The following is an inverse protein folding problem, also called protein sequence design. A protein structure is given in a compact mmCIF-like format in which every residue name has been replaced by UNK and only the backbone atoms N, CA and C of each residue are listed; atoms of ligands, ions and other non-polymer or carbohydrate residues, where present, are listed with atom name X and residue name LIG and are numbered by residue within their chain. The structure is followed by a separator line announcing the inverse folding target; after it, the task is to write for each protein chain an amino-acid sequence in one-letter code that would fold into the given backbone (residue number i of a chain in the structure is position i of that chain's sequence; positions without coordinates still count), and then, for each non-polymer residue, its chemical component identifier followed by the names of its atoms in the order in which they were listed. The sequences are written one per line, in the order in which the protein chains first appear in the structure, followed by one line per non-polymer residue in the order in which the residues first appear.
data_IF_682832864236
#
_entry.id   IF_682832864236
#
_cell.length_a   1.000
_cell.length_b   1.000
_cell.length_c   1.000
_cell.angle_alpha   90.00
_cell.angle_beta   90.00
_cell.angle_gamma   90.00
#
_symmetry.space_group_name_H-M   'P 1'
#
loop_
_entity.id
_entity.type
_entity.pdbx_description
1 polymer ?
#
# COMPACT_ATOMS: atom_id res chain seq x y z
N UNK A 1 49.43 60.72 13.05
CA UNK A 1 49.07 59.21 12.90
C UNK A 1 48.12 58.72 14.09
N UNK A 2 47.30 58.56 13.36
CA UNK A 2 46.34 58.09 13.98
C UNK A 2 45.19 57.13 13.50
N UNK A 3 44.77 56.06 14.14
CA UNK A 3 43.47 54.95 14.46
C UNK A 3 44.37 53.18 13.55
N UNK A 4 44.44 52.48 14.10
CA UNK A 4 44.48 51.27 14.16
C UNK A 4 43.19 50.62 14.77
N UNK A 5 42.67 50.29 13.44
CA UNK A 5 40.88 49.68 13.83
C UNK A 5 40.83 48.52 13.88
N UNK A 6 40.88 47.92 14.42
CA UNK A 6 40.83 46.10 14.86
C UNK A 6 39.08 45.83 14.06
N UNK A 7 39.32 44.77 12.84
CA UNK A 7 37.95 44.56 12.35
C UNK A 7 37.51 43.36 13.33
N UNK A 8 36.83 43.16 14.23
CA UNK A 8 36.34 42.25 15.17
C UNK A 8 35.41 41.47 14.11
N UNK A 9 35.94 40.05 13.85
CA UNK A 9 35.37 38.94 12.76
C UNK A 9 33.92 38.35 13.15
N UNK A 10 33.32 38.95 12.46
CA UNK A 10 31.87 38.12 12.26
C UNK A 10 32.06 36.57 12.31
N UNK A 11 32.04 35.96 13.84
CA UNK A 11 31.52 34.47 14.06
C UNK A 11 30.06 34.40 14.23
N UNK A 12 29.35 33.80 13.20
CA UNK A 12 28.13 33.31 13.06
C UNK A 12 27.91 32.13 13.29
N UNK A 13 27.95 31.92 14.53
CA UNK A 13 28.10 30.48 14.88
C UNK A 13 26.63 29.98 14.50
N UNK A 14 26.56 29.28 13.55
CA UNK A 14 25.11 28.45 12.91
C UNK A 14 25.98 27.10 12.90
N UNK A 15 25.64 26.51 13.90
CA UNK A 15 25.55 24.87 14.30
C UNK A 15 24.42 24.49 13.29
N UNK A 16 24.28 24.38 12.37
CA UNK A 16 23.10 23.57 11.14
C UNK A 16 23.61 21.52 11.49
N UNK A 17 23.86 21.49 12.43
CA UNK A 17 23.87 19.73 12.71
C UNK A 17 22.80 19.41 11.51
N UNK A 18 22.84 19.54 10.09
CA UNK A 18 22.61 18.59 8.93
C UNK A 18 22.95 17.23 9.37
N UNK A 19 22.41 16.50 9.68
CA UNK A 19 22.17 14.99 9.64
C UNK A 19 21.27 14.65 8.07
N UNK A 20 22.01 14.88 7.27
CA UNK A 20 21.69 14.03 6.19
C UNK A 20 21.53 12.77 6.37
N UNK A 21 20.04 12.14 7.02
CA UNK A 21 19.43 10.93 6.84
C UNK A 21 19.69 10.77 5.15
N UNK A 22 20.38 9.62 4.89
CA UNK A 22 21.09 9.15 3.72
C UNK A 22 19.73 8.64 3.23
N UNK A 23 18.91 8.67 2.10
CA UNK A 23 17.66 8.42 1.87
C UNK A 23 18.48 7.30 1.02
N UNK A 24 18.79 5.91 1.16
CA UNK A 24 18.67 4.74 0.78
C UNK A 24 17.67 4.67 -0.37
N UNK A 25 17.99 4.81 -1.70
CA UNK A 25 17.42 4.66 -2.86
C UNK A 25 16.51 3.30 -2.81
N UNK A 26 15.59 3.44 -2.36
CA UNK A 26 14.76 1.80 -2.73
C UNK A 26 15.12 1.27 -4.00
N UNK A 27 16.39 0.57 -3.64
CA UNK A 27 16.18 -0.91 -5.37
C UNK A 27 14.94 -1.08 -5.07
N UNK A 28 13.97 -1.54 -6.52
CA UNK A 28 12.76 -2.14 -6.55
C UNK A 28 13.27 -3.82 -6.69
N UNK A 29 12.64 -3.99 -5.13
CA UNK A 29 13.26 -5.29 -5.25
C UNK A 29 11.69 -5.91 -5.38
N UNK A 30 12.41 -6.92 -6.70
CA UNK A 30 11.34 -7.77 -7.55
C UNK A 30 10.42 -8.42 -6.18
N UNK A 31 9.33 -8.06 -7.02
CA UNK A 31 7.97 -8.30 -5.94
C UNK A 31 8.19 -10.01 -5.65
N UNK A 32 8.52 -10.65 -4.71
CA UNK A 32 8.10 -11.59 -4.53
C UNK A 32 7.63 -12.61 -5.14
N UNK A 33 7.79 -13.63 -5.59
CA UNK A 33 7.40 -14.75 -6.50
C UNK A 33 6.08 -15.24 -5.86
N UNK A 34 6.10 -15.48 -4.56
CA UNK A 34 4.69 -15.68 -4.11
C UNK A 34 3.00 -14.75 -4.57
N UNK A 35 3.65 -14.03 -4.75
CA UNK A 35 2.64 -12.90 -5.28
C UNK A 35 1.82 -13.02 -6.53
N UNK A 36 1.45 -14.31 -7.64
CA UNK A 36 0.71 -14.26 -8.34
C UNK A 36 -0.30 -15.18 -8.50
N UNK A 37 -0.16 -16.14 -7.77
CA UNK A 37 -0.81 -17.60 -7.67
C UNK A 37 -2.15 -16.95 -6.56
N UNK A 38 -1.55 -16.66 -5.63
CA UNK A 38 -2.57 -15.62 -4.51
C UNK A 38 -3.73 -14.63 -4.84
N UNK A 39 -2.95 -13.72 -5.83
CA UNK A 39 -3.51 -12.37 -6.33
C UNK A 39 -4.58 -13.08 -7.01
N UNK A 40 -4.14 -14.38 -8.06
CA UNK A 40 -5.25 -14.58 -8.88
C UNK A 40 -6.04 -15.40 -8.51
N UNK A 41 -6.15 -16.11 -7.37
CA UNK A 41 -6.91 -16.40 -6.14
C UNK A 41 -7.63 -15.81 -6.29
N UNK A 42 -7.38 -14.52 -5.28
CA UNK A 42 -8.48 -13.45 -4.58
C UNK A 42 -9.05 -12.82 -5.78
N UNK A 43 -8.29 -12.31 -7.25
CA UNK A 43 -9.27 -11.53 -8.58
C UNK A 43 -10.13 -12.73 -8.44
N UNK A 44 -10.12 -14.02 -8.77
CA UNK A 44 -10.81 -14.89 -9.17
C UNK A 44 -11.60 -14.62 -8.05
N UNK A 45 -11.80 -14.96 -6.74
CA UNK A 45 -12.72 -15.03 -6.01
C UNK A 45 -13.53 -13.64 -5.72
N UNK A 46 -13.14 -12.38 -5.90
CA UNK A 46 -13.74 -10.91 -6.08
C UNK A 46 -14.60 -11.09 -7.57
N UNK A 47 -13.91 -11.44 -8.61
CA UNK A 47 -14.93 -11.70 -9.77
C UNK A 47 -15.75 -12.46 -9.55
N UNK A 48 -16.04 -13.80 -8.88
CA UNK A 48 -17.07 -14.39 -8.45
C UNK A 48 -18.04 -14.16 -8.41
N UNK A 49 -18.20 -13.56 -6.97
CA UNK A 49 -18.47 -12.71 -6.10
C UNK A 49 -19.56 -11.47 -6.78
N UNK A 50 -18.69 -10.70 -7.49
CA UNK A 50 -19.36 -10.02 -8.41
C UNK A 50 -20.23 -10.37 -9.29
N UNK A 51 -21.67 -10.25 -9.43
CA UNK A 51 -22.77 -10.85 -10.29
C UNK A 51 -23.53 -9.44 -11.09
N UNK A 52 -22.98 -7.84 -11.31
CA UNK A 52 -23.06 -6.82 -11.56
C UNK A 52 -23.80 -6.38 -11.07
N UNK A 53 -24.11 -4.89 -11.33
CA UNK A 53 -24.11 -3.89 -10.77
C UNK A 53 -25.12 -3.23 -10.16
N UNK A 54 -26.32 -4.19 -10.33
CA UNK A 54 -27.46 -4.41 -10.06
C UNK A 54 -27.92 -5.37 -9.04
N UNK A 55 -27.63 -6.26 -8.73
CA UNK A 55 -27.22 -7.42 -8.46
C UNK A 55 -26.10 -7.75 -7.04
N UNK A 56 -25.09 -6.52 -6.82
CA UNK A 56 -24.17 -6.82 -6.12
C UNK A 56 -23.73 -5.43 -5.83
N UNK A 57 -23.97 -4.96 -4.37
CA UNK A 57 -23.28 -3.78 -3.89
C UNK A 57 -21.97 -4.08 -3.21
N UNK A 58 -21.56 -3.43 -2.35
CA UNK A 58 -20.55 -3.54 -1.88
C UNK A 58 -20.22 -4.66 -0.65
N UNK A 59 -21.54 -4.32 0.47
CA UNK A 59 -21.49 -4.98 1.43
C UNK A 59 -21.90 -6.67 1.31
N UNK A 60 -22.56 -6.97 0.24
CA UNK A 60 -22.48 -8.50 -0.58
C UNK A 60 -21.16 -8.79 -1.24
N UNK A 61 -20.49 -8.12 -1.77
CA UNK A 61 -19.39 -8.18 -2.34
C UNK A 61 -18.80 -8.79 -1.09
N UNK A 62 -18.00 -7.80 -0.34
CA UNK A 62 -17.47 -8.14 0.66
C UNK A 62 -17.27 -9.49 1.71
N UNK A 63 -18.94 -9.80 1.97
CA UNK A 63 -19.36 -10.75 2.26
C UNK A 63 -19.22 -11.89 1.93
N UNK A 64 -19.82 -12.12 0.51
CA UNK A 64 -19.00 -12.95 -0.51
C UNK A 64 -17.58 -13.13 -0.43
N UNK A 65 -16.39 -12.64 -0.54
CA UNK A 65 -15.56 -12.94 -0.20
C UNK A 65 -15.30 -12.87 1.13
N UNK A 66 -15.57 -12.96 1.86
CA UNK A 66 -14.76 -13.61 3.53
C UNK A 66 -15.12 -14.33 3.95
N UNK A 67 -16.80 -14.88 3.43
CA UNK A 67 -17.54 -16.48 3.54
C UNK A 67 -15.83 -17.33 2.79
N UNK A 68 -15.96 -16.91 1.29
CA UNK A 68 -15.18 -18.13 0.59
C UNK A 68 -13.26 -18.08 1.39
N UNK A 69 -12.82 -17.27 2.30
CA UNK A 69 -11.69 -17.28 2.31
C UNK A 69 -11.26 -17.67 3.84
N UNK A 70 -12.84 -17.26 4.61
CA UNK A 70 -12.76 -17.72 5.76
C UNK A 70 -13.12 -19.48 6.26
N UNK A 71 -13.70 -20.06 5.27
CA UNK A 71 -14.25 -21.33 5.21
C UNK A 71 -13.13 -22.27 3.84
N UNK A 72 -12.93 -21.73 3.20
CA UNK A 72 -12.35 -22.67 1.55
C UNK A 72 -10.98 -22.71 1.45
N UNK A 73 -9.81 -21.35 2.00
CA UNK A 73 -8.80 -21.19 1.42
C UNK A 73 -7.66 -21.19 2.70
N UNK A 74 -7.07 -21.88 2.85
CA UNK A 74 -5.82 -22.04 3.99
C UNK A 74 -5.05 -20.42 3.96
N UNK A 75 -4.98 -20.36 5.01
CA UNK A 75 -3.58 -18.71 5.60
C UNK A 75 -2.80 -19.21 6.10
N UNK A 76 -1.46 -20.15 5.76
CA UNK A 76 -0.66 -20.22 6.41
C UNK A 76 0.42 -18.54 6.67
N UNK A 77 -0.15 -17.45 5.49
CA UNK A 77 1.28 -16.49 5.37
C UNK A 77 0.50 -15.42 6.26
N UNK A 78 -1.04 -15.68 6.97
CA UNK A 78 -1.33 -14.82 7.62
C UNK A 78 -1.91 -13.47 6.87
N UNK A 79 -2.21 -13.40 5.31
CA UNK A 79 -2.49 -12.27 4.97
C UNK A 79 -3.71 -11.87 5.07
N UNK A 80 -4.45 -10.61 4.95
CA UNK A 80 -5.28 -9.94 5.00
C UNK A 80 -5.86 -9.01 3.57
N UNK A 81 -7.06 -9.36 3.40
CA UNK A 81 -8.02 -8.90 2.47
C UNK A 81 -8.58 -7.61 2.72
N UNK A 82 -8.58 -6.11 2.21
CA UNK A 82 -9.25 -5.54 2.23
C UNK A 82 -9.94 -5.05 0.52
N UNK A 83 -10.85 -4.69 0.67
CA UNK A 83 -11.74 -3.91 -0.55
C UNK A 83 -12.33 -2.27 0.37
N UNK A 84 -11.71 -1.50 -0.74
CA UNK A 84 -12.24 -0.46 -0.33
C UNK A 84 -12.56 0.77 -1.34
N UNK A 85 -13.80 1.84 -1.51
CA UNK A 85 -14.26 2.61 -2.59
C UNK A 85 -15.49 1.80 -2.92
N UNK A 86 -16.53 2.37 -3.83
CA UNK A 86 -17.34 2.42 -4.32
C UNK A 86 -17.81 0.66 -5.08
N UNK A 87 -18.95 0.35 -5.24
CA UNK A 87 -19.62 -0.99 -5.65
C UNK A 87 -20.93 -1.22 -5.83
N UNK A 88 -21.29 -0.88 -7.07
CA UNK A 88 -20.81 -0.72 -8.36
C UNK A 88 -19.89 0.98 -8.46
N UNK A 89 -18.65 0.69 -9.28
CA UNK A 89 -17.74 2.09 -8.99
C UNK A 89 -16.46 1.54 -8.86
N UNK A 90 -15.41 2.80 -8.55
CA UNK A 90 -14.17 2.27 -8.41
C UNK A 90 -13.76 1.67 -6.88
N UNK A 91 -12.82 0.84 -7.13
CA UNK A 91 -12.25 0.30 -5.44
C UNK A 91 -11.11 -0.11 -5.85
N UNK A 92 -10.38 -0.14 -4.39
CA UNK A 92 -8.85 -1.12 -4.29
C UNK A 92 -9.18 -2.41 -3.49
N UNK A 93 -8.58 -3.09 -3.90
CA UNK A 93 -8.18 -4.29 -3.38
C UNK A 93 -6.97 -4.04 -2.54
N UNK A 94 -6.59 -4.73 -1.82
CA UNK A 94 -5.30 -4.19 -0.86
C UNK A 94 -4.80 -5.82 -0.63
N UNK A 95 -4.14 -6.67 -0.15
CA UNK A 95 -3.95 -7.54 -0.26
C UNK A 95 -2.21 -7.48 0.76
N UNK A 96 -2.16 -8.16 1.65
CA UNK A 96 -0.97 -7.88 2.61
C UNK A 96 -0.89 -8.43 3.67
N UNK A 97 0.24 -9.04 4.42
CA UNK A 97 1.10 -9.85 5.28
C UNK A 97 1.60 -9.39 6.18
N UNK A 98 1.76 -9.94 7.71
CA UNK A 98 2.94 -9.66 8.81
C UNK A 98 4.70 -9.10 8.03
N UNK A 99 4.47 -10.04 7.21
CA UNK A 99 6.35 -9.66 6.35
C UNK A 99 6.69 -8.57 5.95
N UNK A 100 5.48 -7.56 5.39
CA UNK A 100 5.22 -6.55 4.62
C UNK A 100 4.99 -6.60 3.37
N UNK A 101 5.05 -7.72 2.58
CA UNK A 101 4.90 -7.87 1.51
C UNK A 101 2.79 -7.47 1.10
N UNK A 102 2.89 -5.87 0.43
CA UNK A 102 1.74 -5.51 0.36
C UNK A 102 1.22 -5.48 -1.40
N UNK A 103 0.52 -5.43 -1.86
CA UNK A 103 -0.12 -5.60 -3.38
C UNK A 103 -1.54 -4.79 -3.03
N UNK A 104 -1.60 -3.95 -3.88
CA UNK A 104 -2.56 -2.72 -4.15
C UNK A 104 -3.04 -3.42 -6.03
N UNK A 105 -4.49 -3.50 -5.92
CA UNK A 105 -5.03 -3.49 -7.20
C UNK A 105 -6.55 -2.47 -7.03
N UNK A 106 -5.87 -1.50 -8.28
CA UNK A 106 -6.82 -0.77 -8.47
C UNK A 106 -8.34 -1.60 -10.18
N UNK A 107 -9.77 -1.56 -9.01
CA UNK A 107 -10.82 -2.31 -9.65
C UNK A 107 -11.50 -1.22 -10.25
N UNK A 108 -12.32 -1.70 -11.31
CA UNK A 108 -13.74 -0.86 -11.57
C UNK A 108 -14.77 -1.89 -11.74
N UNK A 109 -15.74 -2.43 -10.95
CA UNK A 109 -17.14 -2.68 -11.09
C UNK A 109 -17.98 -2.08 -11.63
N UNK A 110 -17.82 -2.09 -12.92
CA UNK A 110 -19.06 -1.86 -14.01
C UNK A 110 -20.43 -3.48 -14.75
N UNK A 111 -20.49 -3.18 -15.66
CA UNK A 111 -21.17 -4.78 -15.92
C UNK A 111 -20.69 -5.60 -15.33
N UNK A 112 -19.02 -5.92 -15.73
CA UNK A 112 -18.05 -6.71 -14.86
C UNK A 112 -16.96 -6.00 -13.91
N UNK A 113 -15.86 -7.01 -13.13
CA UNK A 113 -15.25 -6.60 -12.79
C UNK A 113 -13.91 -6.63 -13.88
N UNK A 114 -13.40 -5.37 -13.81
CA UNK A 114 -12.10 -5.09 -14.52
C UNK A 114 -11.20 -4.66 -13.30
N UNK A 115 -9.51 -5.25 -13.65
CA UNK A 115 -8.42 -4.88 -12.71
C UNK A 115 -7.95 -4.05 -13.87
N UNK A 116 -7.53 -2.76 -13.54
CA UNK A 116 -7.13 -1.70 -14.15
C UNK A 116 -5.35 -1.48 -14.01
N UNK A 117 -5.33 -1.94 -13.08
CA UNK A 117 -3.63 -1.77 -12.70
C UNK A 117 -3.49 -2.79 -10.93
N UNK A 118 -2.33 -3.22 -11.16
CA UNK A 118 -2.06 -4.18 -9.78
C UNK A 118 -0.71 -3.68 -9.43
N UNK A 119 -0.21 -3.12 -8.21
CA UNK A 119 1.44 -3.14 -7.49
C UNK A 119 1.50 -3.46 -6.85
N UNK A 120 2.97 -4.73 -6.77
CA UNK A 120 3.28 -4.79 -5.64
C UNK A 120 4.46 -3.98 -4.97
N UNK A 121 4.37 -4.04 -3.01
CA UNK A 121 5.69 -3.11 -2.69
C UNK A 121 5.89 -3.93 -1.89
N UNK A 122 6.89 -3.16 -1.13
CA UNK A 122 7.36 -3.94 0.25
C UNK A 122 7.54 -3.19 1.47
N UNK A 123 6.27 -3.07 2.22
CA UNK A 123 6.80 -1.86 3.49
C UNK A 123 7.52 -2.84 4.74
N UNK A 124 7.80 -2.07 5.56
CA UNK A 124 8.61 -2.54 6.79
C UNK A 124 7.92 -3.28 7.53
N UNK A 125 8.18 -4.56 7.53
CA UNK A 125 7.21 -5.13 8.49
C UNK A 125 6.52 -4.94 10.06
N UNK A 126 5.46 -5.00 10.40
CA UNK A 126 4.59 -4.52 11.49
C UNK A 126 4.91 -5.27 12.06
N UNK A 127 6.05 -3.87 13.34
CA UNK A 127 6.39 -4.73 14.83
C UNK A 127 5.07 -4.94 15.59
N UNK A 128 5.74 -5.34 16.52
CA UNK A 128 4.21 -5.71 18.01
C UNK A 128 3.33 -4.43 18.20
N UNK A 129 2.64 -4.10 17.88
CA UNK A 129 1.49 -2.95 18.28
C UNK A 129 1.36 -2.01 17.17
N UNK A 130 1.99 -2.23 15.85
CA UNK A 130 1.96 -0.99 14.73
C UNK A 130 0.92 -2.14 14.06
N UNK A 131 -0.54 -1.06 13.70
CA UNK A 131 -1.40 -1.19 12.58
C UNK A 131 -0.90 -0.60 11.45
N UNK A 132 -1.03 -0.81 10.49
CA UNK A 132 -0.59 -0.26 9.22
C UNK A 132 -1.65 1.20 8.75
N UNK A 133 -1.24 2.08 8.82
CA UNK A 133 -2.01 3.56 7.65
C UNK A 133 -2.53 3.12 7.13
N UNK A 134 -4.02 3.42 7.18
CA UNK A 134 -4.94 3.63 6.39
C UNK A 134 -4.83 4.50 4.77
N UNK A 135 -3.61 5.11 5.50
CA UNK A 135 -3.87 6.19 4.22
C UNK A 135 -2.51 5.83 3.23
N UNK A 136 -2.55 5.70 2.07
CA UNK A 136 -2.10 5.27 1.08
C UNK A 136 -1.04 5.78 0.85
N UNK A 137 0.34 5.42 0.60
CA UNK A 137 1.57 6.43 0.35
C UNK A 137 1.26 6.99 -0.65
N UNK A 138 1.69 8.63 -0.41
CA UNK A 138 1.64 9.88 -1.16
C UNK A 138 2.94 9.37 -2.21
N UNK A 139 2.07 9.44 -3.41
CA UNK A 139 3.13 9.67 -4.69
C UNK A 139 3.74 10.51 -5.06
N UNK A 140 4.94 10.11 -4.87
CA UNK A 140 5.93 11.24 -5.21
C UNK A 140 6.13 11.16 -6.86
N UNK A 141 5.42 12.40 -7.48
CA UNK A 141 5.80 12.96 -8.64
C UNK A 141 6.64 13.57 -8.58
N UNK A 142 7.61 13.58 -9.04
CA UNK A 142 9.08 14.39 -9.74
C UNK A 142 8.46 15.40 -11.11
#
# INVERSE_FOLDING_TARGET
MLFRIIVFSIGCLFNFNTQAYAVTEATPEKAPEYSRELLNLVLNVVKNCYKGPTKTDGIQLVKCVADVFNQDVPNPLHYKLRITGDCPGESDLIIYNPAGDMITCYLEFGQSMQVNRCISYKVPPLSNGQEMSILPPKVLIK
#
